data_IF_665062727411
#
_entry.id   IF_665062727411
#
_cell.length_a   1.000
_cell.length_b   1.000
_cell.length_c   1.000
_cell.angle_alpha   90.00
_cell.angle_beta   90.00
_cell.angle_gamma   90.00
#
_symmetry.space_group_name_H-M   'P 1'
#
loop_
_entity.id
_entity.type
_entity.pdbx_description
1 polymer ?
#
# COMPACT_ATOMS: atom_id res chain seq x y z
N UNK A 1 11.16 -23.49 44.73
CA UNK A 1 12.47 -24.09 43.74
C UNK A 1 11.92 -24.02 42.33
N UNK A 2 13.50 -23.11 41.88
CA UNK A 2 12.98 -22.51 40.88
C UNK A 2 14.21 -23.47 40.17
N UNK A 3 13.91 -24.62 39.09
CA UNK A 3 14.97 -24.56 37.78
C UNK A 3 14.32 -25.17 36.87
N UNK A 4 14.96 -24.49 36.11
CA UNK A 4 15.34 -24.56 34.40
C UNK A 4 15.89 -23.11 34.05
N UNK A 5 17.64 -23.32 34.06
CA UNK A 5 18.05 -22.98 34.03
C UNK A 5 19.00 -23.57 32.63
N UNK A 6 18.96 -22.77 31.38
CA UNK A 6 19.03 -23.16 30.04
C UNK A 6 18.67 -22.62 29.32
N UNK A 7 19.06 -21.87 27.79
CA UNK A 7 18.81 -21.02 26.88
C UNK A 7 18.75 -22.27 26.29
N UNK A 8 17.27 -22.77 25.45
CA UNK A 8 17.08 -23.74 24.48
C UNK A 8 17.34 -23.08 22.85
N UNK A 9 19.14 -23.32 22.99
CA UNK A 9 19.49 -23.05 22.11
C UNK A 9 19.67 -24.54 20.88
N UNK A 10 18.98 -24.78 19.60
CA UNK A 10 18.98 -26.11 18.74
C UNK A 10 18.74 -27.11 18.85
N UNK A 11 17.61 -27.83 18.60
CA UNK A 11 17.70 -28.75 18.40
C UNK A 11 16.47 -29.70 19.73
N UNK A 12 14.74 -29.84 19.26
CA UNK A 12 13.73 -30.16 19.78
C UNK A 12 14.10 -31.81 20.52
N UNK A 13 14.13 -32.47 21.18
CA UNK A 13 13.64 -33.57 21.70
C UNK A 13 11.97 -33.96 21.10
N UNK A 14 11.77 -34.75 20.03
CA UNK A 14 11.04 -35.09 19.18
C UNK A 14 9.77 -35.09 19.67
N UNK A 15 9.31 -35.72 21.10
CA UNK A 15 8.18 -35.35 21.80
C UNK A 15 7.71 -33.96 22.43
N UNK A 16 8.59 -33.35 22.74
CA UNK A 16 8.90 -31.79 22.55
C UNK A 16 7.94 -30.87 22.42
N UNK A 17 8.46 -31.07 20.73
CA UNK A 17 8.30 -30.42 19.97
C UNK A 17 6.35 -30.40 19.04
N UNK A 18 6.39 -31.50 19.45
CA UNK A 18 4.81 -32.18 18.72
C UNK A 18 3.93 -31.30 19.74
N UNK A 19 4.08 -31.07 21.09
CA UNK A 19 3.21 -30.30 22.01
C UNK A 19 3.25 -28.97 21.92
N UNK A 20 4.43 -28.76 21.53
CA UNK A 20 4.55 -27.12 21.11
C UNK A 20 4.32 -26.60 19.76
N UNK A 21 4.29 -27.92 18.84
CA UNK A 21 3.66 -27.34 17.26
C UNK A 21 1.95 -27.26 17.89
N UNK A 22 1.10 -28.12 18.51
CA UNK A 22 -0.17 -28.30 18.59
C UNK A 22 -0.33 -27.11 19.39
N UNK A 23 0.04 -26.48 20.42
CA UNK A 23 -0.39 -25.82 21.33
C UNK A 23 -0.37 -24.08 20.65
N UNK A 24 1.15 -23.92 19.44
CA UNK A 24 1.16 -23.15 18.38
C UNK A 24 -0.19 -22.93 17.60
N UNK A 25 -0.57 -23.90 16.97
CA UNK A 25 -1.80 -24.40 16.58
C UNK A 25 -3.14 -23.94 16.91
N UNK A 26 -3.44 -24.39 17.99
CA UNK A 26 -4.60 -24.13 18.99
C UNK A 26 -5.03 -22.82 19.05
N UNK A 27 -3.98 -21.86 19.11
CA UNK A 27 -3.75 -20.79 19.59
C UNK A 27 -3.83 -19.95 18.08
N UNK A 28 -3.31 -20.27 16.99
CA UNK A 28 -3.50 -19.80 15.51
C UNK A 28 -5.48 -20.14 15.33
N UNK A 29 -5.77 -21.08 15.72
CA UNK A 29 -7.05 -21.53 14.75
C UNK A 29 -7.86 -20.76 15.69
N UNK A 30 -7.67 -20.76 17.37
CA UNK A 30 -8.93 -19.95 18.33
C UNK A 30 -8.47 -18.26 17.57
N UNK A 31 -7.47 -17.27 17.42
CA UNK A 31 -7.52 -16.23 16.90
C UNK A 31 -6.05 -16.41 15.40
N UNK A 32 -6.46 -15.90 14.26
CA UNK A 32 -6.00 -16.04 13.39
C UNK A 32 -5.04 -15.29 13.13
N UNK A 33 -5.56 -13.76 14.07
CA UNK A 33 -4.93 -12.43 14.09
C UNK A 33 -3.52 -12.15 14.88
N UNK A 34 -3.43 -13.71 15.78
CA UNK A 34 -2.39 -13.40 17.12
C UNK A 34 -1.36 -12.83 16.67
N UNK A 35 -0.71 -12.29 17.66
CA UNK A 35 1.17 -11.35 17.29
C UNK A 35 1.57 -12.48 17.85
N UNK A 36 2.98 -11.86 17.47
CA UNK A 36 3.96 -12.87 18.07
C UNK A 36 4.22 -13.00 19.42
N UNK A 37 4.10 -11.40 20.05
CA UNK A 37 4.66 -11.43 21.53
C UNK A 37 3.20 -11.73 22.59
N UNK A 38 2.02 -12.03 21.70
CA UNK A 38 0.69 -12.73 22.32
C UNK A 38 1.18 -14.18 22.42
N UNK A 39 1.99 -14.75 21.93
CA UNK A 39 2.11 -16.42 21.61
C UNK A 39 3.29 -16.60 22.36
N UNK A 40 4.15 -15.76 22.32
CA UNK A 40 5.31 -15.89 23.97
C UNK A 40 5.20 -16.05 24.97
N UNK A 41 4.18 -14.99 24.96
CA UNK A 41 3.88 -15.01 26.48
C UNK A 41 3.07 -15.68 26.67
N UNK A 42 1.90 -16.57 26.33
CA UNK A 42 1.50 -17.60 26.82
C UNK A 42 2.13 -19.02 26.36
N UNK A 43 2.80 -19.22 25.57
CA UNK A 43 3.59 -20.17 25.51
C UNK A 43 5.14 -20.71 26.19
N UNK A 44 5.42 -19.14 26.28
CA UNK A 44 7.20 -18.56 26.67
C UNK A 44 8.28 -19.05 25.79
N UNK A 45 7.82 -19.35 24.64
CA UNK A 45 8.65 -19.95 23.13
C UNK A 45 9.30 -18.02 22.90
N UNK A 46 10.66 -18.64 21.97
CA UNK A 46 11.17 -17.42 21.24
C UNK A 46 10.06 -16.90 19.77
N UNK A 47 10.24 -15.85 19.85
CA UNK A 47 9.43 -15.73 18.39
C UNK A 47 10.34 -16.11 17.12
N UNK A 48 11.51 -16.68 17.39
CA UNK A 48 12.15 -17.61 16.17
C UNK A 48 11.81 -18.92 15.97
N UNK A 49 11.68 -19.35 17.42
CA UNK A 49 10.92 -20.80 17.03
C UNK A 49 9.62 -20.43 16.73
N UNK A 50 8.66 -19.78 17.40
CA UNK A 50 7.39 -19.55 16.74
C UNK A 50 7.22 -19.72 15.32
N UNK A 51 7.78 -18.66 14.72
CA UNK A 51 8.58 -17.95 13.21
C UNK A 51 8.62 -19.69 12.39
N UNK A 52 9.69 -20.42 12.95
CA UNK A 52 10.23 -21.61 12.57
C UNK A 52 8.79 -22.73 12.67
N UNK A 53 8.27 -22.45 13.30
CA UNK A 53 6.70 -23.63 13.91
C UNK A 53 5.89 -23.23 12.68
N UNK A 54 5.26 -21.99 12.87
CA UNK A 54 4.60 -21.70 11.60
C UNK A 54 4.74 -21.98 10.43
N UNK A 55 6.08 -21.64 10.05
CA UNK A 55 6.90 -21.98 8.16
C UNK A 55 7.24 -23.04 8.41
N UNK A 56 8.25 -23.79 8.77
CA UNK A 56 8.60 -24.59 8.47
C UNK A 56 7.63 -26.38 8.78
N UNK A 57 6.85 -26.32 10.05
CA UNK A 57 6.22 -27.31 10.21
C UNK A 57 4.64 -27.32 10.36
N UNK A 58 4.16 -26.09 10.65
CA UNK A 58 2.91 -25.94 9.91
C UNK A 58 2.43 -25.48 8.68
N UNK A 59 3.37 -25.46 7.76
CA UNK A 59 3.31 -24.63 6.60
C UNK A 59 2.52 -23.18 6.56
N UNK A 60 2.44 -22.38 7.69
CA UNK A 60 1.16 -21.56 7.35
C UNK A 60 2.39 -20.21 6.57
N UNK A 61 1.29 -19.73 5.85
CA UNK A 61 1.30 -17.96 5.40
C UNK A 61 0.98 -17.37 6.32
N UNK A 62 1.28 -15.97 6.37
CA UNK A 62 0.34 -15.08 6.10
C UNK A 62 -0.44 -14.40 4.94
N UNK A 63 -2.23 -14.75 5.46
CA UNK A 63 -2.65 -13.98 4.05
C UNK A 63 -2.90 -12.93 4.78
N UNK A 64 -2.78 -12.04 3.80
CA UNK A 64 -3.70 -10.65 3.60
C UNK A 64 -5.37 -10.85 3.47
N UNK A 65 -6.18 -10.75 4.34
CA UNK A 65 -7.74 -10.42 3.53
C UNK A 65 -7.39 -8.84 2.76
N UNK A 66 -7.93 -9.23 1.61
CA UNK A 66 -8.33 -8.42 0.61
C UNK A 66 -8.37 -7.03 0.96
N UNK A 67 -7.58 -6.45 1.98
CA UNK A 67 -7.20 -4.74 2.36
C UNK A 67 -8.54 -4.66 3.30
N UNK A 68 -8.51 -5.78 4.26
CA UNK A 68 -8.73 -5.68 5.91
C UNK A 68 -8.12 -5.29 6.81
N UNK A 69 -6.89 -4.77 6.75
CA UNK A 69 -5.84 -4.55 7.05
C UNK A 69 -6.27 -2.73 7.46
N UNK A 70 -6.61 -2.77 8.57
CA UNK A 70 -6.79 -1.06 9.24
C UNK A 70 -6.14 0.11 8.63
N UNK A 71 -4.69 -0.83 8.28
CA UNK A 71 -3.59 -0.02 8.02
C UNK A 71 -3.79 0.45 6.25
N UNK A 72 -4.42 0.25 5.74
CA UNK A 72 -5.23 0.62 4.10
C UNK A 72 -6.02 1.81 4.20
N UNK A 73 -6.27 2.03 5.12
CA UNK A 73 -7.34 3.14 5.85
C UNK A 73 -6.58 4.53 6.07
N UNK A 74 -4.90 4.23 6.05
CA UNK A 74 -3.77 4.85 6.85
C UNK A 74 -3.06 5.65 5.63
N UNK A 75 -3.27 5.05 4.25
CA UNK A 75 -2.67 5.20 2.78
C UNK A 75 -3.27 6.56 2.11
N UNK A 76 -2.51 7.55 2.53
CA UNK A 76 -2.46 8.59 1.40
C UNK A 76 -2.17 7.93 -0.29
N UNK A 77 -2.93 8.04 -0.42
CA UNK A 77 -2.37 8.11 -2.50
C UNK A 77 -2.34 9.42 -3.28
N UNK A 78 -1.64 9.49 -4.28
CA UNK A 78 -1.92 10.49 -5.29
C UNK A 78 -1.48 10.28 -6.57
N UNK A 79 -2.01 10.99 -8.02
CA UNK A 79 -1.55 10.99 -8.92
C UNK A 79 -1.37 12.08 -10.12
N UNK A 80 -0.84 12.20 -11.18
CA UNK A 80 -0.80 13.27 -11.88
C UNK A 80 -1.93 13.06 -13.25
N UNK A 81 -2.78 13.71 -13.20
CA UNK A 81 -3.91 13.82 -14.46
C UNK A 81 -3.83 15.05 -15.42
N UNK A 82 -4.18 14.79 -16.68
CA UNK A 82 -3.95 15.57 -17.36
C UNK A 82 -5.09 16.04 -18.11
N UNK A 83 -5.87 17.37 -17.76
CA UNK A 83 -6.52 18.00 -18.73
C UNK A 83 -6.97 18.67 -19.61
N UNK A 84 -7.53 18.45 -20.75
CA UNK A 84 -7.36 19.05 -22.05
C UNK A 84 -8.74 20.10 -22.18
N UNK A 85 -8.57 21.49 -22.67
CA UNK A 85 -9.56 22.25 -23.09
C UNK A 85 -10.41 22.15 -24.26
N UNK A 86 -10.17 20.41 -24.60
CA UNK A 86 -11.39 20.17 -25.72
C UNK A 86 -10.86 18.40 -25.38
N UNK A 87 -12.44 17.88 -25.90
CA UNK A 87 -12.27 16.30 -26.04
C UNK A 87 -11.55 15.71 -27.31
N UNK A 88 -10.52 14.74 -26.70
CA UNK A 88 -9.48 14.90 -28.06
C UNK A 88 -10.15 13.58 -28.52
N UNK A 89 -10.82 13.50 -29.94
CA UNK A 89 -11.26 12.21 -30.48
C UNK A 89 -10.34 11.07 -30.31
N UNK A 90 -10.72 9.77 -29.55
CA UNK A 90 -10.35 8.99 -29.62
C UNK A 90 -9.60 8.25 -30.92
N UNK A 91 -9.18 7.25 -31.42
CA UNK A 91 -8.71 6.31 -32.27
C UNK A 91 -9.46 5.78 -33.20
N UNK A 92 -10.45 5.27 -32.10
CA UNK A 92 -11.51 4.23 -32.62
C UNK A 92 -12.67 5.55 -33.02
N UNK A 93 -13.14 6.45 -32.45
CA UNK A 93 -14.02 7.79 -33.10
C UNK A 93 -14.02 8.09 -34.06
N UNK A 94 -12.54 8.38 -34.58
CA UNK A 94 -11.83 8.89 -35.93
C UNK A 94 -12.05 7.44 -37.09
N UNK A 95 -12.33 6.21 -36.56
CA UNK A 95 -12.45 5.02 -37.70
C UNK A 95 -14.02 5.72 -38.51
N UNK A 96 -13.18 6.14 -39.91
CA UNK A 96 -14.77 5.83 -40.79
C UNK A 96 -14.44 4.83 -41.98
N UNK A 97 -15.46 4.22 -42.49
CA UNK A 97 -15.29 2.81 -43.39
C UNK A 97 -15.39 4.15 -44.71
N UNK A 98 -14.35 3.45 -45.44
CA UNK A 98 -14.30 3.91 -46.73
C UNK A 98 -14.78 2.78 -47.90
N UNK A 99 -14.68 3.42 -49.49
CA UNK A 99 -14.69 2.73 -50.41
C UNK A 99 -13.04 3.00 -50.86
N UNK A 100 -12.82 1.57 -51.36
CA UNK A 100 -11.09 1.60 -51.95
C UNK A 100 -10.91 3.07 -52.94
N UNK A 101 -11.73 3.57 -53.65
CA UNK A 101 -11.41 4.19 -54.65
C UNK A 101 -11.77 5.61 -54.31
N UNK A 102 -11.81 5.83 -52.65
CA UNK A 102 -12.08 6.70 -51.86
C UNK A 102 -10.73 8.30 -51.39
N UNK A 103 -10.66 9.56 -51.28
CA UNK A 103 -9.44 9.61 -51.05
C UNK A 103 -9.05 9.68 -49.50
N UNK A 104 -8.25 9.67 -48.85
CA UNK A 104 -8.01 9.19 -47.23
C UNK A 104 -8.32 10.86 -46.60
N UNK A 105 -9.54 10.66 -45.93
CA UNK A 105 -9.87 11.48 -44.90
C UNK A 105 -8.50 12.57 -44.18
N UNK A 106 -8.68 13.66 -44.44
CA UNK A 106 -7.88 14.37 -43.63
C UNK A 106 -8.04 14.97 -42.44
N UNK A 107 -8.20 13.98 -41.25
CA UNK A 107 -7.68 14.43 -40.18
C UNK A 107 -7.04 15.47 -39.74
N UNK A 108 -7.61 16.75 -39.28
CA UNK A 108 -7.24 18.03 -38.36
C UNK A 108 -6.41 17.67 -37.40
N UNK A 109 -5.27 17.20 -37.61
CA UNK A 109 -4.19 17.42 -36.22
C UNK A 109 -4.34 18.76 -35.34
N UNK A 110 -4.62 18.31 -34.41
CA UNK A 110 -4.61 19.76 -33.62
C UNK A 110 -3.42 19.12 -32.78
N UNK A 111 -2.14 19.84 -32.10
CA UNK A 111 -1.34 19.51 -31.14
C UNK A 111 -1.83 19.12 -29.96
N UNK A 112 -1.48 17.68 -29.43
CA UNK A 112 -2.08 17.52 -28.02
C UNK A 112 -1.86 18.28 -27.02
N UNK A 113 -0.69 19.00 -27.20
CA UNK A 113 -0.10 19.89 -26.01
C UNK A 113 -0.71 21.44 -25.64
N UNK A 114 -1.55 21.69 -27.16
CA UNK A 114 -2.08 22.95 -26.98
C UNK A 114 -3.60 23.08 -26.01
N UNK A 115 -3.56 23.66 -24.98
CA UNK A 115 -4.58 23.81 -23.89
C UNK A 115 -4.78 22.71 -22.59
N UNK A 116 -3.52 22.24 -22.75
CA UNK A 116 -3.39 21.58 -21.85
C UNK A 116 -3.36 21.77 -20.26
N UNK A 117 -3.71 20.85 -19.08
CA UNK A 117 -3.68 21.43 -18.08
C UNK A 117 -3.60 20.29 -16.70
N UNK A 118 -1.66 20.29 -16.38
CA UNK A 118 -1.74 19.06 -15.58
C UNK A 118 -2.20 19.04 -14.17
N UNK A 119 -2.52 18.43 -13.56
CA UNK A 119 -3.14 18.26 -11.77
C UNK A 119 -2.53 17.51 -11.36
N UNK A 120 -2.00 17.50 -10.01
CA UNK A 120 -1.69 16.21 -9.11
C UNK A 120 -2.91 16.38 -8.30
N UNK A 121 -3.45 14.96 -7.68
CA UNK A 121 -4.35 15.25 -6.80
C UNK A 121 -4.06 14.08 -6.20
N UNK A 122 -4.47 14.22 -4.51
CA UNK A 122 -4.56 13.49 -3.55
C UNK A 122 -5.59 12.50 -2.41
N UNK A 123 -5.64 11.37 -2.68
CA UNK A 123 -6.92 11.04 -1.93
C UNK A 123 -6.42 10.02 -0.48
N UNK A 124 -7.11 9.90 -0.06
CA UNK A 124 -7.41 9.10 1.49
C UNK A 124 -8.96 8.32 1.26
N UNK A 125 -9.39 7.23 1.88
CA UNK A 125 -10.51 6.39 1.56
C UNK A 125 -11.52 7.61 1.82
N UNK A 126 -11.63 8.38 2.95
CA UNK A 126 -12.29 9.34 3.02
C UNK A 126 -12.73 10.68 2.18
N UNK A 127 -11.84 10.24 1.39
CA UNK A 127 -11.70 11.51 0.10
C UNK A 127 -10.85 11.96 -0.72
N UNK A 128 -11.01 13.46 -1.39
CA UNK A 128 -10.22 14.02 -1.62
C UNK A 128 -9.49 14.62 -0.69
N UNK A 129 -7.72 14.75 -0.66
CA UNK A 129 -7.00 15.85 0.11
C UNK A 129 -6.64 16.65 -0.20
N UNK A 130 -6.48 17.22 -1.42
CA UNK A 130 -5.87 18.21 -1.74
C UNK A 130 -5.31 17.89 -3.65
N UNK A 131 -5.86 18.91 -4.59
CA UNK A 131 -6.20 19.12 -6.02
C UNK A 131 -4.79 20.59 -6.24
N UNK A 132 -3.91 20.40 -6.74
CA UNK A 132 -3.08 21.09 -7.33
C UNK A 132 -3.05 20.89 -8.76
N UNK A 133 -3.29 22.50 -9.44
CA UNK A 133 -2.98 22.52 -10.67
C UNK A 133 -2.11 23.30 -10.47
N UNK A 134 -1.26 22.89 -11.45
CA UNK A 134 0.20 22.90 -12.48
C UNK A 134 0.27 24.59 -13.31
N UNK A 135 0.99 25.19 -13.27
CA UNK A 135 1.03 26.43 -14.35
C UNK A 135 1.23 25.31 -15.79
N UNK A 136 0.41 26.32 -17.24
CA UNK A 136 0.40 25.63 -18.40
C UNK A 136 2.12 25.37 -18.85
N UNK A 137 2.04 24.25 -19.49
CA UNK A 137 3.70 23.84 -19.63
C UNK A 137 4.57 23.61 -18.46
N UNK A 138 4.13 23.30 -17.07
CA UNK A 138 4.98 22.84 -16.12
C UNK A 138 4.77 21.68 -16.15
N UNK A 139 6.05 20.77 -15.71
CA UNK A 139 6.16 19.16 -15.69
C UNK A 139 6.93 19.05 -13.84
N UNK A 140 6.41 18.26 -13.19
CA UNK A 140 7.04 18.05 -12.06
C UNK A 140 8.34 17.45 -12.33
N UNK A 141 9.01 18.25 -12.30
CA UNK A 141 10.70 18.07 -11.76
C UNK A 141 11.03 17.97 -10.13
N UNK A 142 12.08 17.14 -10.39
CA UNK A 142 12.16 16.60 -8.59
C UNK A 142 12.20 17.83 -7.67
N UNK A 143 12.40 19.39 -8.16
CA UNK A 143 12.21 20.42 -7.39
C UNK A 143 10.83 21.11 -7.54
N UNK A 144 10.26 20.60 -8.19
CA UNK A 144 8.65 21.23 -7.86
C UNK A 144 8.00 19.88 -7.18
N UNK A 145 8.23 18.66 -6.92
CA UNK A 145 7.88 17.64 -5.86
C UNK A 145 8.49 18.27 -4.23
N UNK A 146 9.73 18.60 -4.33
CA UNK A 146 10.42 19.53 -2.59
C UNK A 146 9.09 20.43 -2.46
N UNK A 147 8.63 21.43 -2.87
CA UNK A 147 7.66 22.47 -2.87
C UNK A 147 6.20 21.48 -2.36
N UNK A 148 5.69 20.11 -2.96
CA UNK A 148 4.61 19.47 -2.89
C UNK A 148 4.85 19.37 -1.13
N UNK A 149 6.06 18.47 -0.91
CA UNK A 149 6.90 18.03 0.45
C UNK A 149 6.61 18.32 1.50
N UNK A 150 7.30 20.36 1.09
CA UNK A 150 7.34 21.32 1.76
C UNK A 150 6.19 21.42 2.30
N UNK A 151 4.88 22.22 1.46
CA UNK A 151 3.27 21.98 2.02
C UNK A 151 3.10 20.86 3.43
N UNK A 152 3.56 19.89 3.22
CA UNK A 152 3.26 18.37 3.97
C UNK A 152 3.46 18.84 5.53
N UNK A 153 4.93 19.45 5.61
CA UNK A 153 5.72 19.87 6.91
C UNK A 153 4.87 21.34 7.42
N UNK A 154 4.56 22.03 7.20
CA UNK A 154 4.11 23.38 6.85
C UNK A 154 2.19 23.06 7.58
N UNK A 155 1.62 22.15 6.93
CA UNK A 155 0.44 22.11 6.84
C UNK A 155 -0.26 20.62 7.64
N UNK A 156 0.67 20.14 8.85
CA UNK A 156 0.02 19.49 9.74
C UNK A 156 -0.10 20.32 11.10
N UNK A 157 -1.82 20.76 11.16
CA UNK A 157 -1.70 21.29 12.51
C UNK A 157 -2.30 20.04 13.98
N UNK A 158 -3.01 19.07 13.64
CA UNK A 158 -3.09 17.75 14.37
C UNK A 158 -1.91 16.83 14.41
N UNK A 159 -0.86 17.12 15.68
CA UNK A 159 -0.27 16.19 16.54
C UNK A 159 0.80 16.64 16.90
N UNK A 160 0.84 17.88 17.53
CA UNK A 160 2.03 18.31 18.51
C UNK A 160 1.48 19.61 19.51
N UNK A 161 0.54 18.83 20.29
CA UNK A 161 0.10 19.47 21.61
C UNK A 161 -0.54 18.57 22.62
N UNK A 162 0.18 18.01 22.81
CA UNK A 162 -0.84 16.83 24.17
C UNK A 162 0.28 15.98 24.82
N UNK A 163 1.60 16.90 25.21
CA UNK A 163 2.63 16.56 26.09
C UNK A 163 3.13 17.62 26.32
N UNK A 164 2.48 18.48 27.43
CA UNK A 164 3.20 19.79 28.78
C UNK A 164 1.83 19.41 29.14
N UNK A 165 1.63 18.64 30.51
CA UNK A 165 1.28 19.17 31.70
C UNK A 165 1.59 17.91 32.66
#
# INVERSE_FOLDING_TARGET
MNIFSGYLSCRPLTSATEQTIDAVLTIIEGDPHSTYQQIETILGISSTAINSTIHDYLNLRKRFEEGQSRRIFDVITGNESRFYHYDPELKEQSKVWMSTTDPRPTKVYRNKSAGKRMVAIFFVKSGLIKFVPLETGATVNATAGMSTHAYHKSSQPYLNEEKRE
#
